data_IF_214180765757
#
_entry.id   IF_214180765757
#
_cell.length_a   1.000
_cell.length_b   1.000
_cell.length_c   1.000
_cell.angle_alpha   90.00
_cell.angle_beta   90.00
_cell.angle_gamma   90.00
#
_symmetry.space_group_name_H-M   'P 1'
#
loop_
_entity.id
_entity.type
_entity.pdbx_description
1 polymer ?
#
# COMPACT_ATOMS: atom_id res chain seq x y z
N UNK A 1 -43.26 47.78 -52.62
CA UNK A 1 -43.09 46.44 -53.28
C UNK A 1 -42.24 45.51 -53.00
N UNK A 2 -41.73 44.44 -53.02
CA UNK A 2 -40.68 43.98 -52.80
C UNK A 2 -39.25 44.33 -52.29
N UNK A 3 -38.78 43.36 -51.50
CA UNK A 3 -37.38 43.34 -51.53
C UNK A 3 -36.93 42.41 -50.93
N UNK A 4 -37.50 40.30 -50.42
CA UNK A 4 -36.61 39.53 -50.66
C UNK A 4 -35.53 40.32 -49.54
N UNK A 5 -34.86 38.38 -48.69
CA UNK A 5 -34.83 37.32 -48.38
C UNK A 5 -33.67 36.77 -48.86
N UNK A 6 -32.90 36.69 -47.56
CA UNK A 6 -31.79 35.79 -47.45
C UNK A 6 -31.83 35.25 -45.92
N UNK A 7 -32.58 34.61 -45.84
CA UNK A 7 -32.29 33.89 -44.22
C UNK A 7 -31.18 32.80 -44.53
N UNK A 8 -29.98 32.63 -44.52
CA UNK A 8 -28.91 31.65 -44.50
C UNK A 8 -29.18 30.69 -43.94
N UNK A 9 -29.63 29.43 -44.19
CA UNK A 9 -29.69 28.05 -43.56
C UNK A 9 -28.65 27.64 -42.56
N UNK A 10 -28.62 27.66 -41.06
CA UNK A 10 -27.46 27.26 -40.10
C UNK A 10 -28.23 25.70 -40.13
N UNK A 11 -27.90 25.01 -40.89
CA UNK A 11 -27.77 23.52 -40.59
C UNK A 11 -27.45 22.77 -39.65
N UNK A 12 -28.31 22.41 -38.52
CA UNK A 12 -27.95 21.57 -36.92
C UNK A 12 -26.47 20.51 -37.48
N UNK A 13 -25.27 21.50 -36.39
CA UNK A 13 -24.83 20.63 -36.63
C UNK A 13 -24.55 20.05 -34.69
N UNK A 14 -24.78 18.85 -34.87
CA UNK A 14 -24.55 18.27 -33.49
C UNK A 14 -23.51 18.02 -32.69
N UNK A 15 -23.31 19.10 -31.76
CA UNK A 15 -22.16 19.43 -31.04
C UNK A 15 -22.71 18.96 -29.63
N UNK A 16 -22.14 17.88 -29.18
CA UNK A 16 -22.55 17.34 -27.80
C UNK A 16 -21.96 18.46 -26.73
N UNK A 17 -22.76 19.13 -26.06
CA UNK A 17 -22.30 20.06 -25.29
C UNK A 17 -20.92 20.30 -23.80
N UNK A 18 -20.62 18.42 -24.15
CA UNK A 18 -19.64 18.24 -22.91
C UNK A 18 -18.30 18.53 -22.98
N UNK A 19 -17.65 19.41 -22.71
CA UNK A 19 -16.33 19.44 -22.75
C UNK A 19 -15.71 18.60 -22.19
N UNK A 20 -14.42 17.91 -23.03
CA UNK A 20 -14.24 16.70 -22.45
C UNK A 20 -13.09 16.37 -21.49
N UNK A 21 -12.69 17.76 -21.05
CA UNK A 21 -11.77 18.22 -20.16
C UNK A 21 -12.79 18.61 -19.24
N UNK A 22 -13.19 17.85 -18.44
CA UNK A 22 -13.82 18.35 -16.79
C UNK A 22 -12.63 18.06 -16.00
N UNK A 23 -12.73 19.44 -15.26
CA UNK A 23 -11.46 18.80 -14.32
C UNK A 23 -12.10 18.30 -12.96
N UNK A 24 -11.02 17.04 -12.50
CA UNK A 24 -11.59 16.46 -11.35
C UNK A 24 -11.16 17.80 -10.06
N UNK A 25 -12.62 17.58 -9.24
CA UNK A 25 -12.57 18.32 -8.10
C UNK A 25 -11.79 17.68 -7.01
N UNK A 26 -11.33 18.67 -6.46
CA UNK A 26 -9.93 17.65 -5.68
C UNK A 26 -11.44 17.76 -4.52
N UNK A 27 -11.86 16.50 -3.93
CA UNK A 27 -12.21 16.01 -2.28
C UNK A 27 -11.57 16.55 -1.58
N UNK A 28 -12.50 16.94 -0.84
CA UNK A 28 -11.66 17.73 0.20
C UNK A 28 -11.32 16.20 1.27
N UNK A 29 -10.76 16.09 2.09
CA UNK A 29 -10.89 14.74 3.11
C UNK A 29 -11.58 15.55 3.88
N UNK A 30 -12.82 14.62 4.39
CA UNK A 30 -13.57 15.21 5.49
C UNK A 30 -12.60 14.56 6.52
N UNK A 31 -12.52 14.93 7.67
CA UNK A 31 -11.64 14.81 9.19
C UNK A 31 -12.62 13.33 9.67
N UNK A 32 -12.81 12.69 9.13
CA UNK A 32 -13.52 11.92 10.67
C UNK A 32 -12.38 11.02 11.78
N UNK A 33 -13.32 10.87 12.53
CA UNK A 33 -12.41 10.25 13.59
C UNK A 33 -12.24 8.70 13.30
N UNK A 34 -11.16 8.39 13.63
CA UNK A 34 -11.05 7.06 13.75
C UNK A 34 -10.46 6.08 14.88
N UNK A 35 -10.71 4.86 14.88
CA UNK A 35 -10.91 4.53 16.28
C UNK A 35 -9.72 3.11 15.85
N UNK A 36 -9.39 2.38 17.29
CA UNK A 36 -8.66 1.15 17.27
C UNK A 36 -8.82 -0.08 17.09
N UNK A 37 -8.02 -1.06 16.48
CA UNK A 37 -9.08 -2.22 16.05
C UNK A 37 -9.47 -2.47 17.65
N UNK A 38 -8.67 -2.25 18.90
CA UNK A 38 -8.85 -2.52 20.50
C UNK A 38 -10.90 -2.21 20.58
N UNK A 39 -10.60 -0.99 20.31
CA UNK A 39 -12.01 -0.03 20.91
C UNK A 39 -12.64 -0.59 20.14
N UNK A 40 -12.79 -0.93 18.89
CA UNK A 40 -13.73 -1.84 18.08
C UNK A 40 -13.94 -3.20 18.86
N UNK A 41 -13.29 -4.20 18.80
CA UNK A 41 -13.78 -5.18 19.54
C UNK A 41 -13.78 -5.08 21.05
N UNK A 42 -13.12 -4.27 21.34
CA UNK A 42 -14.20 -3.79 22.99
C UNK A 42 -15.62 -3.62 22.53
N UNK A 43 -16.03 -2.72 22.02
CA UNK A 43 -17.38 -2.26 22.08
C UNK A 43 -18.31 -3.75 21.01
N UNK A 44 -17.64 -4.51 20.17
CA UNK A 44 -18.61 -5.61 19.91
C UNK A 44 -18.89 -6.83 20.79
N UNK A 45 -17.57 -6.89 22.01
CA UNK A 45 -17.31 -7.93 22.73
C UNK A 45 -18.45 -7.38 23.90
N UNK A 46 -18.74 -6.05 24.28
CA UNK A 46 -19.34 -5.09 25.29
C UNK A 46 -21.03 -5.11 25.08
N UNK A 47 -21.52 -5.45 23.71
CA UNK A 47 -22.52 -5.72 22.80
C UNK A 47 -23.02 -6.93 23.39
N UNK A 48 -22.17 -8.21 23.26
CA UNK A 48 -22.47 -9.43 23.25
C UNK A 48 -22.26 -9.78 24.72
N UNK A 49 -21.85 -9.00 25.44
CA UNK A 49 -21.65 -9.31 26.89
C UNK A 49 -22.67 -8.94 28.04
N UNK A 50 -22.62 -7.57 27.73
CA UNK A 50 -24.20 -6.62 28.55
C UNK A 50 -25.02 -6.42 28.13
N UNK A 51 -25.78 -6.68 26.28
CA UNK A 51 -26.37 -7.04 26.01
C UNK A 51 -27.40 -8.38 25.47
N UNK A 52 -26.79 -9.42 25.77
CA UNK A 52 -26.69 -10.82 24.97
C UNK A 52 -26.96 -11.25 23.76
N UNK A 53 -26.40 -9.93 22.86
CA UNK A 53 -26.51 -10.50 21.46
C UNK A 53 -25.89 -11.83 20.88
N UNK A 54 -26.12 -11.88 19.86
CA UNK A 54 -25.59 -12.92 18.79
C UNK A 54 -24.29 -12.24 18.27
N UNK A 55 -22.90 -12.99 18.23
CA UNK A 55 -21.69 -12.14 18.08
C UNK A 55 -21.69 -11.91 16.03
N UNK A 56 -22.65 -12.16 15.79
CA UNK A 56 -22.78 -11.45 14.16
C UNK A 56 -23.74 -10.10 14.41
N UNK A 57 -24.30 -10.10 15.13
CA UNK A 57 -25.79 -9.34 15.09
C UNK A 57 -24.95 -8.08 16.33
N UNK A 58 -23.92 -8.47 16.82
CA UNK A 58 -22.97 -7.07 17.70
C UNK A 58 -22.01 -6.77 17.14
N UNK A 59 -21.62 -7.43 16.28
CA UNK A 59 -20.44 -7.00 15.12
C UNK A 59 -21.24 -5.56 14.15
N UNK A 60 -22.89 -6.35 13.75
CA UNK A 60 -23.42 -5.58 12.56
C UNK A 60 -23.51 -4.14 13.23
N UNK A 61 -24.00 -3.80 14.87
CA UNK A 61 -24.44 -3.20 15.36
C UNK A 61 -23.15 -2.66 16.11
N UNK A 62 -22.27 -2.31 16.31
CA UNK A 62 -20.97 -2.18 16.30
C UNK A 62 -20.56 -1.45 15.34
N UNK A 63 -20.42 -1.90 14.18
CA UNK A 63 -20.55 -1.12 12.85
C UNK A 63 -21.39 0.36 12.58
N UNK A 64 -22.74 -0.36 12.27
CA UNK A 64 -23.66 1.11 12.78
C UNK A 64 -23.33 2.29 13.47
N UNK A 65 -23.45 1.81 14.84
CA UNK A 65 -23.02 3.03 15.78
C UNK A 65 -21.92 3.47 15.45
N UNK A 66 -20.70 3.03 15.19
CA UNK A 66 -19.77 3.64 14.56
C UNK A 66 -19.65 4.67 13.41
N UNK A 67 -20.20 4.34 12.21
CA UNK A 67 -20.91 5.04 11.15
C UNK A 67 -21.35 5.75 10.89
N UNK A 68 -22.84 5.90 12.26
CA UNK A 68 -23.90 6.69 12.41
C UNK A 68 -22.79 8.20 13.15
N UNK A 69 -21.81 7.60 14.13
CA UNK A 69 -21.59 8.75 14.63
C UNK A 69 -20.46 9.71 13.77
N UNK A 70 -20.01 8.80 12.69
CA UNK A 70 -19.28 9.69 11.71
C UNK A 70 -17.68 9.03 12.10
N UNK A 71 -17.68 8.25 12.43
CA UNK A 71 -16.23 7.59 12.80
C UNK A 71 -16.28 6.71 11.19
N UNK A 72 -14.54 6.84 10.80
CA UNK A 72 -14.65 5.71 9.64
C UNK A 72 -13.52 5.12 10.20
N UNK A 73 -13.77 3.32 9.62
CA UNK A 73 -13.72 2.38 10.01
C UNK A 73 -12.67 1.86 8.59
N UNK A 74 -11.94 2.23 8.07
CA UNK A 74 -11.19 2.07 6.28
C UNK A 74 -10.22 1.19 8.00
N UNK A 75 -9.50 1.85 8.32
CA UNK A 75 -8.29 1.14 9.20
C UNK A 75 -8.97 -0.15 10.26
N UNK A 76 -10.04 -0.42 10.35
CA UNK A 76 -10.37 -1.21 11.44
C UNK A 76 -10.97 -3.07 10.72
N UNK A 77 -10.68 -3.97 11.11
CA UNK A 77 -11.17 -4.83 10.65
C UNK A 77 -12.57 -5.31 11.17
N UNK A 78 -13.76 -5.49 10.36
CA UNK A 78 -14.83 -5.35 10.59
C UNK A 78 -15.32 -7.36 10.71
N UNK A 79 -15.05 -7.85 12.11
CA UNK A 79 -14.87 -9.22 11.92
C UNK A 79 -15.66 -9.50 13.83
N UNK A 80 -15.86 -10.70 14.15
CA UNK A 80 -16.09 -11.27 15.56
C UNK A 80 -15.11 -11.45 16.03
N UNK A 81 -15.13 -10.28 17.43
CA UNK A 81 -13.34 -10.76 18.28
C UNK A 81 -13.56 -12.18 18.26
N UNK A 82 -11.96 -12.67 17.99
CA UNK A 82 -11.60 -13.94 18.78
C UNK A 82 -12.04 -15.16 17.61
N UNK A 83 -12.16 -14.45 16.69
CA UNK A 83 -12.77 -15.75 15.50
C UNK A 83 -11.59 -15.87 14.60
N UNK A 84 -11.35 -17.13 14.00
CA UNK A 84 -10.04 -17.65 13.64
C UNK A 84 -9.65 -16.67 12.38
N UNK A 85 -8.42 -16.91 11.93
CA UNK A 85 -7.36 -15.56 11.65
C UNK A 85 -7.76 -15.98 10.05
N UNK A 86 -8.35 -16.99 9.85
CA UNK A 86 -8.58 -16.91 8.21
C UNK A 86 -9.64 -16.52 7.46
N UNK A 87 -10.63 -15.91 8.68
CA UNK A 87 -12.03 -15.48 8.23
C UNK A 87 -11.56 -13.99 8.40
N UNK A 88 -10.30 -13.33 8.24
CA UNK A 88 -10.44 -12.29 8.35
C UNK A 88 -10.16 -11.87 6.57
N UNK A 89 -10.45 -10.46 6.26
CA UNK A 89 -10.53 -10.27 4.76
C UNK A 89 -9.19 -10.59 4.11
N UNK A 90 -9.36 -10.81 2.85
CA UNK A 90 -8.09 -11.92 2.18
C UNK A 90 -6.86 -11.17 1.92
N UNK A 91 -6.81 -9.70 1.59
CA UNK A 91 -5.27 -9.00 1.98
C UNK A 91 -4.97 -8.79 2.83
N UNK A 92 -5.50 -8.95 4.20
CA UNK A 92 -5.07 -9.01 5.65
C UNK A 92 -3.99 -10.38 6.11
N UNK A 93 -4.84 -11.06 5.34
CA UNK A 93 -4.41 -12.99 5.20
C UNK A 93 -3.04 -12.70 4.80
N UNK A 94 -2.94 -12.09 3.68
CA UNK A 94 -1.78 -11.95 3.15
C UNK A 94 -0.66 -11.04 3.91
N UNK A 95 -0.83 -10.02 4.14
CA UNK A 95 -0.30 -9.15 5.06
C UNK A 95 0.19 -9.91 5.97
N UNK A 96 -0.28 -10.92 6.89
CA UNK A 96 -0.39 -11.55 7.87
C UNK A 96 0.76 -13.19 7.54
N UNK A 97 0.35 -13.65 6.31
CA UNK A 97 1.11 -15.03 5.86
C UNK A 97 3.01 -14.08 5.27
N UNK A 98 2.98 -12.81 5.02
CA UNK A 98 4.03 -12.25 4.69
C UNK A 98 4.70 -12.04 5.80
N UNK A 99 4.45 -11.24 6.74
CA UNK A 99 4.94 -11.08 8.08
C UNK A 99 5.30 -12.48 8.93
N UNK A 100 4.83 -13.30 8.46
CA UNK A 100 5.09 -14.78 9.36
C UNK A 100 6.15 -15.13 8.56
N UNK A 101 5.94 -15.08 7.22
CA UNK A 101 7.04 -15.79 6.49
C UNK A 101 9.11 -15.55 6.68
N UNK A 102 8.30 -14.05 6.82
CA UNK A 102 9.76 -13.00 7.36
C UNK A 102 10.19 -13.39 9.00
N UNK A 103 9.17 -13.79 9.80
CA UNK A 103 9.78 -14.11 11.23
C UNK A 103 10.19 -15.34 11.03
N UNK A 104 9.50 -16.04 10.53
CA UNK A 104 10.14 -17.65 10.09
C UNK A 104 11.76 -17.42 9.86
N UNK A 105 12.21 -16.98 8.66
CA UNK A 105 13.48 -16.38 8.26
C UNK A 105 14.14 -15.89 8.88
N UNK A 106 14.11 -14.93 9.60
CA UNK A 106 14.90 -14.42 10.63
C UNK A 106 15.16 -15.20 12.18
N UNK A 107 14.15 -16.41 12.37
CA UNK A 107 14.44 -16.87 13.82
C UNK A 107 15.26 -18.48 13.51
N UNK A 108 15.44 -18.53 12.14
CA UNK A 108 15.92 -19.60 11.81
C UNK A 108 17.33 -19.75 12.20
N UNK A 109 17.85 -21.00 12.27
CA UNK A 109 19.27 -21.02 13.22
C UNK A 109 20.08 -20.64 12.11
N UNK A 110 20.17 -20.49 10.95
CA UNK A 110 21.01 -20.02 10.12
C UNK A 110 20.96 -18.86 9.59
N UNK A 111 20.08 -17.82 10.13
CA UNK A 111 19.31 -16.42 10.23
C UNK A 111 20.85 -15.92 10.96
N UNK A 112 21.54 -15.06 9.80
CA UNK A 112 22.24 -14.08 10.20
C UNK A 112 21.98 -12.62 10.06
N UNK A 113 22.41 -11.72 10.81
CA UNK A 113 22.13 -9.99 10.53
C UNK A 113 23.16 -9.91 9.62
N UNK A 114 22.80 -9.30 8.20
CA UNK A 114 23.17 -8.68 7.90
C UNK A 114 23.07 -7.18 7.55
N UNK A 115 24.08 -6.60 7.40
CA UNK A 115 24.22 -4.88 7.33
C UNK A 115 24.68 -4.65 6.06
N UNK A 116 23.72 -3.88 5.43
CA UNK A 116 23.95 -2.67 4.25
C UNK A 116 24.12 -1.41 4.84
N UNK A 117 25.38 -0.65 4.40
CA UNK A 117 25.72 0.66 4.75
C UNK A 117 25.23 1.30 2.87
N UNK A 118 24.38 2.53 3.03
CA UNK A 118 24.17 2.63 2.22
C UNK A 118 24.23 4.70 1.86
N UNK A 119 24.79 5.05 0.96
CA UNK A 119 24.72 6.59 0.65
C UNK A 119 23.44 7.00 0.69
N UNK A 120 23.30 7.96 1.85
CA UNK A 120 21.41 8.65 1.46
C UNK A 120 21.98 10.09 2.01
N UNK A 121 21.93 11.07 1.17
CA UNK A 121 22.27 12.66 1.20
C UNK A 121 23.89 12.62 1.29
N UNK A 122 24.17 13.38 2.39
CA UNK A 122 25.79 13.68 2.47
C UNK A 122 26.29 12.21 3.54
N UNK A 123 25.44 11.71 4.02
CA UNK A 123 25.74 10.39 5.00
C UNK A 123 25.37 9.13 4.33
N UNK A 124 25.70 8.23 5.75
CA UNK A 124 25.51 7.13 5.28
C UNK A 124 24.40 6.51 6.25
N UNK A 125 23.43 5.27 5.59
CA UNK A 125 22.14 5.05 6.13
C UNK A 125 22.99 3.55 6.56
N UNK A 126 22.39 2.79 7.37
CA UNK A 126 22.82 1.70 7.82
C UNK A 126 21.30 0.70 8.00
N UNK A 127 20.67 -0.11 7.51
CA UNK A 127 20.43 -0.75 7.21
C UNK A 127 20.38 -2.05 7.67
N UNK A 128 19.93 -2.89 8.49
CA UNK A 128 19.83 -4.53 9.04
C UNK A 128 18.70 -4.94 8.46
N UNK A 129 19.03 -6.76 8.16
CA UNK A 129 17.92 -7.21 7.67
C UNK A 129 18.68 -8.65 8.09
N UNK A 130 17.60 -9.54 7.69
CA UNK A 130 18.51 -11.40 7.35
C UNK A 130 17.84 -11.42 5.86
N UNK A 131 18.68 -12.79 5.53
CA UNK A 131 18.54 -13.03 3.67
C UNK A 131 17.30 -13.96 4.23
N UNK A 132 16.76 -14.13 3.23
CA UNK A 132 15.50 -15.26 3.12
C UNK A 132 16.33 -16.94 2.28
N UNK A 133 16.38 -17.39 2.91
CA UNK A 133 16.62 -18.83 1.64
C UNK A 133 15.60 -19.31 0.91
N UNK A 134 16.11 -20.42 0.12
CA UNK A 134 14.89 -20.15 -0.86
C UNK A 134 13.55 -20.83 -0.79
N UNK A 135 13.18 -21.11 0.53
CA UNK A 135 11.88 -21.64 0.46
C UNK A 135 10.86 -20.58 1.11
N UNK A 136 11.98 -19.62 2.18
CA UNK A 136 11.56 -18.33 2.58
C UNK A 136 10.81 -17.07 1.18
N UNK A 137 11.86 -17.39 0.40
CA UNK A 137 11.66 -16.48 -0.68
C UNK A 137 10.75 -16.92 -1.80
N UNK A 138 10.01 -18.29 -1.64
CA UNK A 138 9.14 -18.47 -1.99
C UNK A 138 7.69 -18.16 -1.47
N UNK A 139 7.64 -18.36 -0.31
CA UNK A 139 7.09 -17.86 0.50
C UNK A 139 6.13 -16.31 0.20
N UNK A 140 7.19 -15.10 0.77
CA UNK A 140 7.29 -14.10 1.14
C UNK A 140 7.17 -13.75 -0.62
N UNK A 141 7.18 -14.15 -1.44
CA UNK A 141 6.79 -13.84 -2.75
C UNK A 141 5.55 -14.51 -3.38
N UNK A 142 4.90 -15.72 -2.96
CA UNK A 142 3.56 -15.10 -2.75
C UNK A 142 2.33 -14.76 -2.13
N UNK A 143 2.68 -14.44 -0.93
CA UNK A 143 1.97 -13.66 0.06
C UNK A 143 2.48 -11.96 -0.67
N UNK A 144 3.51 -11.66 -1.05
CA UNK A 144 3.34 -10.51 -1.36
C UNK A 144 2.84 -10.59 -2.61
N UNK A 145 2.17 -11.27 -3.78
CA UNK A 145 2.04 -11.20 -4.70
C UNK A 145 0.40 -11.71 -5.03
N UNK A 146 -0.63 -12.21 -3.80
CA UNK A 146 -1.82 -12.23 -3.10
C UNK A 146 -1.91 -10.95 -2.41
N UNK A 147 -1.43 -10.26 -1.70
CA UNK A 147 -1.90 -9.13 -1.29
C UNK A 147 -1.77 -7.89 -2.36
N UNK A 148 -1.15 -8.15 -3.18
CA UNK A 148 -1.03 -6.87 -4.88
C UNK A 148 -2.57 -7.16 -5.24
N UNK A 149 -2.72 -9.11 -5.40
CA UNK A 149 -4.11 -9.35 -6.22
C UNK A 149 -5.20 -8.60 -5.53
N UNK A 150 -5.26 -8.73 -4.06
CA UNK A 150 -6.57 -8.67 -3.39
C UNK A 150 -6.82 -6.68 -3.15
N UNK A 151 -5.35 -6.03 -2.80
CA UNK A 151 -5.25 -4.54 -3.23
C UNK A 151 -5.96 -3.87 -4.38
N UNK A 152 -5.53 -4.87 -5.34
CA UNK A 152 -6.08 -4.57 -6.44
C UNK A 152 -7.70 -4.51 -7.14
N UNK A 153 -7.79 -5.70 -6.61
CA UNK A 153 -9.51 -6.06 -6.57
C UNK A 153 -9.99 -4.74 -5.75
N UNK A 154 -10.02 -4.90 -4.64
CA UNK A 154 -10.42 -3.38 -3.40
C UNK A 154 -9.56 -2.83 -3.11
N UNK A 155 -9.81 -1.74 -3.70
CA UNK A 155 -8.59 -0.59 -3.40
C UNK A 155 -8.92 0.05 -1.72
N UNK A 156 -10.34 -0.04 -1.16
CA UNK A 156 -10.39 0.08 0.31
C UNK A 156 -9.89 -0.68 1.29
N UNK A 157 -9.53 -1.60 0.96
CA UNK A 157 -8.37 -2.75 1.76
C UNK A 157 -7.35 -2.09 1.97
N UNK A 158 -6.74 -1.31 0.62
CA UNK A 158 -5.19 -1.09 0.83
C UNK A 158 -5.03 -0.10 2.14
N UNK A 159 -6.10 1.10 2.66
CA UNK A 159 -6.02 1.25 4.09
C UNK A 159 -5.97 0.28 4.75
N UNK A 160 -6.91 -0.59 5.21
CA UNK A 160 -6.85 -1.14 6.11
C UNK A 160 -5.44 -2.26 6.08
N UNK A 161 -4.65 -2.39 5.06
CA UNK A 161 -3.33 -3.75 4.99
C UNK A 161 -2.12 -2.50 5.73
N UNK A 162 -2.05 -1.41 5.09
CA UNK A 162 -1.33 -0.45 5.40
C UNK A 162 -1.35 0.09 7.48
N UNK A 163 -2.49 -0.26 7.48
CA UNK A 163 -2.59 0.19 9.22
C UNK A 163 -2.21 -1.54 9.92
N UNK A 164 -1.89 -2.24 9.33
CA UNK A 164 -1.64 -3.65 9.54
C UNK A 164 0.02 -3.26 9.26
N UNK A 165 0.81 -2.65 8.67
CA UNK A 165 1.92 -3.09 8.46
C UNK A 165 2.55 -3.60 7.10
N UNK A 166 1.76 -3.44 6.32
CA UNK A 166 2.00 -3.78 5.04
C UNK A 166 3.32 -3.07 4.56
N UNK A 167 3.64 -1.62 4.33
CA UNK A 167 4.65 -1.27 4.43
C UNK A 167 6.06 -1.43 4.75
N UNK A 168 6.08 -1.73 6.04
CA UNK A 168 6.99 -2.15 6.58
C UNK A 168 7.45 -3.52 6.14
N UNK A 169 6.64 -4.40 6.05
CA UNK A 169 6.60 -6.13 5.74
C UNK A 169 7.03 -5.90 4.42
N UNK A 170 6.66 -5.13 3.44
CA UNK A 170 7.40 -5.45 2.34
C UNK A 170 8.40 -4.72 1.85
N UNK A 171 8.44 -3.65 2.70
CA UNK A 171 10.39 -3.08 2.72
C UNK A 171 11.00 -3.92 3.20
N UNK A 172 10.91 -4.77 4.64
CA UNK A 172 11.59 -5.85 4.93
C UNK A 172 11.64 -6.83 4.11
N UNK A 173 10.90 -7.81 3.20
CA UNK A 173 10.80 -8.22 1.90
C UNK A 173 11.73 -7.85 0.99
N UNK A 174 12.29 -7.05 0.61
CA UNK A 174 12.86 -6.43 -0.35
C UNK A 174 13.93 -6.58 0.02
N UNK A 175 14.54 -6.25 1.44
CA UNK A 175 15.54 -6.09 1.74
C UNK A 175 15.88 -7.60 2.33
N UNK A 176 14.94 -8.75 2.25
CA UNK A 176 14.99 -9.86 2.99
C UNK A 176 15.78 -10.91 1.43
N UNK A 177 14.83 -10.16 0.37
CA UNK A 177 15.25 -10.95 -0.79
C UNK A 177 16.54 -10.48 -1.71
N UNK A 178 17.48 -9.39 -1.24
CA UNK A 178 17.95 -8.44 -2.33
C UNK A 178 19.09 -9.15 -3.04
N UNK A 179 19.07 -10.51 -2.47
CA UNK A 179 20.21 -11.40 -3.20
C UNK A 179 19.13 -12.13 -4.25
N UNK A 180 18.24 -12.35 -4.21
CA UNK A 180 17.40 -13.10 -5.07
C UNK A 180 16.50 -12.35 -6.21
N UNK A 181 16.74 -12.21 -7.22
CA UNK A 181 16.59 -10.85 -8.07
C UNK A 181 14.82 -11.41 -8.97
N UNK A 182 14.87 -12.87 -8.95
CA UNK A 182 13.54 -13.58 -9.61
C UNK A 182 12.66 -13.38 -8.48
N UNK A 183 12.74 -13.17 -6.74
CA UNK A 183 12.22 -13.20 -6.19
C UNK A 183 11.15 -11.31 -5.63
N UNK A 184 12.11 -10.34 -6.16
CA UNK A 184 11.98 -9.28 -6.20
C UNK A 184 10.72 -8.16 -6.49
N UNK A 185 10.77 -9.14 -8.10
CA UNK A 185 9.31 -8.07 -8.82
C UNK A 185 7.99 -7.96 -8.02
N UNK A 186 7.50 -9.34 -7.26
CA UNK A 186 6.03 -9.41 -6.49
C UNK A 186 6.45 -8.75 -5.55
N UNK A 187 7.63 -8.25 -5.01
CA UNK A 187 7.16 -7.46 -3.25
C UNK A 187 6.92 -6.31 -3.72
N UNK A 188 7.77 -5.64 -5.02
CA UNK A 188 8.28 -4.48 -5.40
C UNK A 188 6.59 -4.05 -6.13
N UNK A 189 5.95 -4.77 -7.03
CA UNK A 189 4.78 -4.55 -7.31
C UNK A 189 3.63 -4.13 -6.33
N UNK A 190 3.43 -5.21 -5.05
CA UNK A 190 3.02 -4.99 -4.33
C UNK A 190 3.12 -3.90 -3.47
N UNK A 191 4.53 -3.70 -3.36
CA UNK A 191 4.22 -1.90 -2.62
C UNK A 191 4.10 -1.11 -3.22
N UNK A 192 4.77 -1.00 -4.86
CA UNK A 192 3.84 0.13 -6.09
C UNK A 192 2.22 0.33 -6.01
N UNK A 193 1.41 -0.92 -5.72
CA UNK A 193 0.28 -0.79 -5.45
C UNK A 193 -0.45 -0.03 -4.06
N UNK A 194 0.62 -0.46 -2.73
CA UNK A 194 0.33 -0.46 -1.52
C UNK A 194 0.49 0.90 -1.38
N UNK A 195 1.53 1.79 -2.06
CA UNK A 195 2.21 3.17 -2.16
C UNK A 195 1.00 4.61 -3.13
N UNK A 196 0.12 3.26 -3.04
CA UNK A 196 -1.11 4.34 -3.99
C UNK A 196 -2.13 5.27 -2.77
N UNK A 197 -2.05 4.55 -1.69
CA UNK A 197 -2.62 5.07 -1.00
C UNK A 197 -1.06 6.56 0.10
N UNK A 198 -2.06 7.08 0.63
CA UNK A 198 -1.28 8.34 0.69
C UNK A 198 -0.58 8.35 2.50
N UNK A 199 -1.18 7.28 3.11
CA UNK A 199 -0.60 6.76 4.97
C UNK A 199 0.68 6.21 4.43
N UNK A 200 0.09 5.18 3.20
CA UNK A 200 1.10 3.90 2.81
C UNK A 200 3.12 4.80 2.59
N UNK A 201 2.63 6.19 1.79
CA UNK A 201 3.96 7.20 1.48
C UNK A 201 4.44 7.22 2.61
N UNK A 202 4.01 7.73 3.61
CA UNK A 202 4.36 8.35 5.19
C UNK A 202 5.06 7.79 5.81
N UNK A 203 4.65 6.03 5.75
CA UNK A 203 5.09 5.47 6.64
C UNK A 203 6.52 3.84 5.89
N UNK A 204 6.21 4.52 4.31
CA UNK A 204 7.59 4.32 4.09
C UNK A 204 9.25 5.07 4.17
N UNK A 205 9.34 6.00 4.41
CA UNK A 205 9.75 6.61 5.03
C UNK A 205 11.55 6.62 4.56
N UNK A 206 12.26 7.15 5.19
CA UNK A 206 13.83 7.32 4.82
C UNK A 206 14.75 5.57 4.68
N UNK A 207 14.37 4.80 5.40
CA UNK A 207 14.28 3.40 5.55
C UNK A 207 14.07 2.64 4.41
N UNK A 208 12.62 2.91 4.39
CA UNK A 208 12.05 2.07 2.74
C UNK A 208 12.81 2.66 1.31
N UNK A 209 12.84 4.50 0.82
CA UNK A 209 13.26 5.06 0.38
C UNK A 209 14.99 4.48 -0.14
N UNK A 210 15.71 4.13 0.93
CA UNK A 210 17.02 3.79 0.88
C UNK A 210 16.92 2.41 0.40
N UNK A 211 16.08 1.59 1.13
CA UNK A 211 15.95 0.05 0.67
C UNK A 211 15.73 -0.28 -0.79
N UNK A 212 14.82 0.54 -1.21
CA UNK A 212 14.26 0.79 -2.41
C UNK A 212 15.35 1.03 -3.11
N UNK A 213 16.32 1.69 -3.58
CA UNK A 213 17.23 2.50 -3.73
C UNK A 213 18.68 1.60 -3.91
N UNK A 214 18.47 0.92 -2.45
CA UNK A 214 19.83 -0.38 -2.74
C UNK A 214 19.54 -1.56 -3.17
N UNK A 215 18.48 -2.06 -3.46
CA UNK A 215 17.89 -3.14 -4.34
C UNK A 215 17.82 -2.83 -5.60
N UNK A 216 17.19 -1.44 -6.57
CA UNK A 216 17.39 -1.11 -7.64
C UNK A 216 18.71 -0.91 -8.16
N UNK A 217 19.96 -0.71 -7.49
CA UNK A 217 21.66 -0.68 -7.46
C UNK A 217 21.83 -1.78 -7.43
N UNK A 218 21.53 -2.97 -6.72
CA UNK A 218 22.05 -4.15 -6.61
C UNK A 218 22.02 -5.21 -7.97
N UNK A 219 20.90 -4.20 -8.87
CA UNK A 219 20.07 -5.47 -9.79
C UNK A 219 20.06 -4.59 -11.35
N UNK A 220 20.63 -3.77 -10.90
CA UNK A 220 20.92 -2.60 -12.21
C UNK A 220 21.15 -3.36 -13.58
N UNK A 221 21.57 -4.52 -13.78
CA UNK A 221 20.86 -5.30 -15.63
C UNK A 221 20.01 -5.88 -15.25
N UNK A 222 19.03 -5.72 -14.22
CA UNK A 222 17.66 -6.81 -14.33
C UNK A 222 16.54 -5.82 -14.72
N UNK A 223 15.85 -6.17 -15.66
CA UNK A 223 14.79 -5.27 -16.33
C UNK A 223 13.84 -5.19 -15.69
N UNK A 224 13.33 -6.83 -15.26
CA UNK A 224 12.14 -6.79 -14.02
C UNK A 224 12.30 -6.26 -12.75
N UNK A 225 13.23 -6.23 -12.37
CA UNK A 225 13.38 -5.76 -10.94
C UNK A 225 13.37 -4.47 -11.04
N UNK A 226 14.27 -3.14 -11.92
CA UNK A 226 14.13 -1.96 -12.21
C UNK A 226 12.29 -1.35 -12.79
N UNK A 227 11.81 -2.06 -13.47
CA UNK A 227 11.18 -1.65 -13.88
C UNK A 227 9.65 -1.88 -12.62
N UNK A 228 9.41 -2.96 -11.79
CA UNK A 228 8.33 -2.67 -10.24
C UNK A 228 9.11 -2.02 -9.62
N UNK A 229 10.72 -1.79 -9.47
CA UNK A 229 11.04 -0.39 -8.27
C UNK A 229 11.04 0.71 -9.04
N UNK A 230 11.05 0.85 -9.95
CA UNK A 230 10.98 2.20 -10.86
C UNK A 230 9.16 2.77 -10.54
N UNK A 231 8.65 1.76 -10.92
CA UNK A 231 6.75 1.36 -9.99
C UNK A 231 6.89 2.18 -9.05
N UNK A 232 7.39 1.38 -8.37
CA UNK A 232 7.38 1.54 -6.40
C UNK A 232 8.01 3.33 -6.30
N UNK A 233 9.32 2.88 -6.77
CA UNK A 233 9.53 4.66 -6.49
C UNK A 233 8.82 5.65 -6.74
N UNK A 234 8.56 5.19 -8.47
CA UNK A 234 7.37 6.82 -8.67
C UNK A 234 5.45 6.58 -7.97
N UNK A 235 5.28 5.71 -7.16
CA UNK A 235 4.01 5.54 -6.26
C UNK A 235 4.99 6.45 -5.08
N UNK A 236 6.23 6.04 -4.60
CA UNK A 236 6.10 7.02 -3.01
C UNK A 236 6.62 8.70 -3.44
N UNK A 237 6.52 8.92 -4.87
CA UNK A 237 6.95 10.17 -5.17
C UNK A 237 5.59 10.96 -4.88
N UNK A 238 4.31 9.63 -5.46
CA UNK A 238 2.97 10.96 -5.90
C UNK A 238 2.51 12.10 -5.19
N UNK A 239 2.08 13.27 -5.31
CA UNK A 239 1.69 14.12 -4.30
C UNK A 239 2.32 14.24 -3.04
N UNK A 240 3.54 13.55 -3.34
CA UNK A 240 4.82 13.88 -1.95
C UNK A 240 5.88 14.76 -2.14
N UNK A 241 5.89 15.59 -1.59
CA UNK A 241 6.89 16.54 -2.21
C UNK A 241 8.69 15.93 -1.08
N UNK A 242 8.66 15.62 0.00
CA UNK A 242 9.40 15.59 1.05
C UNK A 242 10.15 14.13 0.37
N UNK A 243 9.48 13.52 0.38
CA UNK A 243 9.97 12.07 -0.60
C UNK A 243 10.66 11.94 -2.25
N UNK A 244 9.93 12.96 -3.12
CA UNK A 244 10.50 13.62 -4.09
C UNK A 244 12.09 13.80 -3.77
N UNK A 245 12.12 15.15 -3.09
CA UNK A 245 13.28 15.87 -2.82
C UNK A 245 14.36 14.18 -1.61
N UNK A 246 13.87 13.39 -1.26
CA UNK A 246 14.55 12.34 -0.72
C UNK A 246 15.23 11.69 -1.73
N UNK A 247 14.32 10.77 -2.97
CA UNK A 247 14.56 9.73 -3.89
C UNK A 247 15.67 10.45 -5.11
N UNK A 248 15.46 12.30 -5.18
CA UNK A 248 16.29 12.60 -6.22
C UNK A 248 17.39 12.89 -5.91
N UNK A 249 17.41 13.56 -4.72
CA UNK A 249 18.81 14.71 -3.98
C UNK A 249 19.11 13.37 -3.02
N UNK A 250 18.77 13.24 -2.22
CA UNK A 250 19.42 11.98 -1.39
C UNK A 250 19.71 10.86 -1.60
N UNK A 251 18.96 10.19 -2.09
CA UNK A 251 18.76 8.23 -2.39
C UNK A 251 19.26 8.83 -4.18
N UNK A 252 19.53 9.72 -5.39
CA UNK A 252 20.17 9.71 -6.02
C UNK A 252 19.67 8.95 -6.95
N UNK A 253 17.80 8.83 -7.50
CA UNK A 253 17.42 7.59 -8.13
C UNK A 253 17.95 7.98 -9.81
N UNK A 254 18.38 9.57 -10.28
CA UNK A 254 18.48 9.88 -11.57
C UNK A 254 19.96 9.29 -12.16
N UNK A 255 20.68 8.88 -11.13
CA UNK A 255 21.79 8.41 -10.70
C UNK A 255 21.99 6.82 -11.02
N UNK A 256 20.82 6.28 -11.23
CA UNK A 256 20.73 4.42 -11.72
C UNK A 256 21.46 4.28 -13.12
N UNK A 257 22.61 3.39 -12.70
CA UNK A 257 23.58 3.17 -13.81
C UNK A 257 24.22 4.06 -14.54
N UNK A 258 24.71 5.49 -13.75
CA UNK A 258 25.43 6.31 -14.83
C UNK A 258 27.19 5.98 -13.37
#
# INVERSE_FOLDING_TARGET
TLFAGFQSATMGGLRPANNPYQSDKKAIAEVYARISQETFDQAVQENVDEFGMDAEEALADAIEQFETQGVNLSNVVKRVPGAPAEDDPPAIVAVRTLKDALAAAGESDEAEDEVLEEKFGTGMLKLTFFKCDAEMAVRVTEAAAALRTECQRDKEQITLVVHNGAVDALVAGCLSLISIAAALPPVLESLAVVLGDAEAREQLGVRGICALMATLRRHENNTAVLTAGLHAVRAGMLVHETQRQQFVGSAGVLKLGA
#
